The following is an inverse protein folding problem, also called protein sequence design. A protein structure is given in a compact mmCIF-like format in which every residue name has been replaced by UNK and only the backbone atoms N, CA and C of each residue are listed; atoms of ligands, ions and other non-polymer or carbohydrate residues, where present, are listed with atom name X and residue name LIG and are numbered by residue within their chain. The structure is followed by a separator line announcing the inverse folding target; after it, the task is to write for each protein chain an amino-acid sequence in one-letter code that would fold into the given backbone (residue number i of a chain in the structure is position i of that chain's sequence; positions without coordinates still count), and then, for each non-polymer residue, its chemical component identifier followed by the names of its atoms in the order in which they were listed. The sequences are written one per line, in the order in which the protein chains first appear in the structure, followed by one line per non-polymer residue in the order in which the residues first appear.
data_IF_975088502748
#
_entry.id   IF_975088502748
#
_cell.length_a   1.000
_cell.length_b   1.000
_cell.length_c   1.000
_cell.angle_alpha   90.00
_cell.angle_beta   90.00
_cell.angle_gamma   90.00
#
_symmetry.space_group_name_H-M   'P 1'
#
loop_
_entity.id
_entity.type
_entity.pdbx_description
1 polymer ?
#
# COMPACT_ATOMS: atom_id res chain seq x y z
N UNK A 1 7.73 9.07 25.10
CA UNK A 1 7.19 8.55 23.66
C UNK A 1 5.88 8.52 23.71
N UNK A 2 4.94 8.72 23.07
CA UNK A 2 3.72 8.47 22.72
C UNK A 2 3.04 7.86 21.84
N UNK A 3 1.71 6.88 22.38
CA UNK A 3 0.87 6.56 21.05
C UNK A 3 0.26 7.23 20.79
N UNK A 4 0.21 7.99 19.31
CA UNK A 4 -0.46 8.22 18.74
C UNK A 4 -2.05 7.86 17.28
N UNK A 5 -1.24 6.98 17.39
CA UNK A 5 -2.52 5.78 16.48
C UNK A 5 -2.43 4.17 17.41
N UNK A 6 -3.26 3.53 17.71
CA UNK A 6 -3.78 2.56 17.66
C UNK A 6 -4.37 1.41 16.79
N UNK A 7 -4.00 0.43 16.55
CA UNK A 7 -4.69 -0.67 15.18
C UNK A 7 -5.53 -1.74 15.85
N UNK A 8 -6.45 -2.22 15.56
CA UNK A 8 -7.26 -3.32 16.10
C UNK A 8 -7.67 -4.02 14.68
N UNK A 9 -7.37 -5.38 15.01
CA UNK A 9 -7.14 -6.43 13.60
C UNK A 9 -8.96 -6.72 13.96
N UNK A 10 -9.67 -7.51 13.49
CA UNK A 10 -10.80 -7.66 13.20
C UNK A 10 -11.59 -8.23 14.14
N UNK A 11 -11.07 -8.16 15.23
CA UNK A 11 -11.62 -8.94 16.28
C UNK A 11 -11.44 -8.21 17.72
N UNK A 12 -11.26 -6.67 16.75
CA UNK A 12 -11.36 -5.52 17.78
C UNK A 12 -9.88 -5.56 18.89
N UNK A 13 -8.97 -6.53 19.05
CA UNK A 13 -7.65 -6.43 19.77
C UNK A 13 -6.66 -5.61 19.19
N UNK A 14 -6.24 -4.62 20.06
CA UNK A 14 -4.79 -4.16 19.28
C UNK A 14 -3.63 -4.88 18.94
N UNK A 15 -3.58 -4.68 17.98
CA UNK A 15 -2.18 -5.82 17.54
C UNK A 15 -0.98 -4.79 16.40
N UNK A 16 -1.15 -3.23 16.40
CA UNK A 16 0.05 -2.46 16.28
C UNK A 16 -0.46 -0.72 16.60
N UNK A 17 0.70 -0.28 17.03
CA UNK A 17 1.00 0.79 18.01
C UNK A 17 1.82 1.96 17.09
N UNK A 18 1.51 2.86 16.91
CA UNK A 18 2.05 4.22 16.04
C UNK A 18 2.52 5.43 17.21
N UNK A 19 3.68 5.64 17.25
CA UNK A 19 4.67 6.41 18.13
C UNK A 19 4.69 8.01 17.20
N UNK A 20 4.74 8.64 18.55
CA UNK A 20 4.58 10.75 17.98
C UNK A 20 5.91 10.46 17.34
N UNK A 21 6.85 10.12 17.26
CA UNK A 21 8.33 9.78 16.22
C UNK A 21 8.02 8.65 14.73
N UNK A 22 6.38 8.26 14.66
CA UNK A 22 6.31 7.32 13.54
C UNK A 22 6.56 5.88 13.75
N UNK A 23 7.32 5.84 14.71
CA UNK A 23 7.89 4.30 14.83
C UNK A 23 6.41 3.64 15.36
N UNK A 24 6.52 2.20 14.37
CA UNK A 24 5.69 1.21 14.19
C UNK A 24 6.06 0.09 15.56
N UNK A 25 5.38 -0.13 16.25
CA UNK A 25 5.51 -1.41 16.91
C UNK A 25 4.24 -2.55 17.51
N UNK A 26 4.52 -3.62 16.97
CA UNK A 26 3.61 -5.33 17.21
C UNK A 26 3.17 -4.98 18.65
N UNK A 27 1.97 -5.79 19.18
CA UNK A 27 1.58 -6.15 20.61
C UNK A 27 3.04 -6.44 21.72
N UNK A 28 3.83 -7.26 20.63
CA UNK A 28 4.55 -7.89 21.79
C UNK A 28 5.55 -6.86 22.05
N UNK A 29 5.97 -6.48 21.04
CA UNK A 29 7.39 -5.07 20.94
C UNK A 29 6.94 -4.06 21.97
N UNK A 30 5.43 -3.38 21.73
CA UNK A 30 5.26 -2.03 22.81
C UNK A 30 5.16 -2.46 23.90
N UNK A 31 4.95 -4.02 24.30
CA UNK A 31 4.48 -4.31 25.92
C UNK A 31 6.15 -4.52 26.64
N UNK A 32 7.10 -4.95 25.69
CA UNK A 32 8.25 -4.81 26.26
C UNK A 32 8.79 -3.20 26.83
N UNK A 33 8.56 -2.59 25.58
CA UNK A 33 9.19 -1.26 25.47
C UNK A 33 8.22 -0.34 27.23
N UNK A 34 6.85 -0.76 26.93
CA UNK A 34 6.27 -0.02 28.09
C UNK A 34 6.50 -0.28 29.42
N UNK A 35 7.19 -1.95 29.47
CA UNK A 35 7.65 -2.29 30.88
C UNK A 35 9.00 -1.70 31.31
N UNK A 36 9.83 -1.01 30.38
CA UNK A 36 10.59 0.11 30.30
C UNK A 36 10.70 1.45 30.68
N UNK A 37 9.04 1.58 30.91
CA UNK A 37 8.76 2.86 31.08
C UNK A 37 8.75 4.03 30.16
N UNK A 38 9.19 3.33 28.87
CA UNK A 38 9.39 4.43 27.92
C UNK A 38 8.15 4.91 26.86
N UNK A 39 6.71 4.26 27.25
CA UNK A 39 5.76 4.82 26.65
C UNK A 39 5.05 5.44 27.47
N UNK A 40 4.48 6.67 27.56
CA UNK A 40 3.67 7.67 27.85
C UNK A 40 2.63 7.82 28.05
N UNK A 41 1.87 7.63 29.26
CA UNK A 41 0.24 7.78 29.11
C UNK A 41 -0.77 6.17 29.18
N UNK A 42 0.22 5.31 28.89
CA UNK A 42 -0.07 3.74 29.08
C UNK A 42 0.26 3.04 29.91
N UNK A 43 -0.55 1.86 30.80
CA UNK A 43 0.00 0.77 31.92
C UNK A 43 -0.22 -0.72 31.21
N UNK A 44 0.46 -1.54 31.03
CA UNK A 44 0.43 -2.94 31.35
C UNK A 44 -0.59 -3.44 31.91
N UNK A 45 -1.89 -3.98 31.64
CA UNK A 45 -2.54 -5.34 31.88
C UNK A 45 -2.60 -6.18 31.53
N UNK A 46 -1.97 -7.34 32.57
CA UNK A 46 -2.20 -8.74 32.66
C UNK A 46 -3.25 -9.45 32.80
N UNK A 47 -3.83 -10.20 31.86
CA UNK A 47 -5.15 -11.00 31.90
C UNK A 47 -4.78 -12.70 31.38
N UNK A 48 -5.77 -13.26 32.09
CA UNK A 48 -5.61 -15.09 31.09
C UNK A 48 -6.00 -14.67 29.93
N UNK A 49 -6.48 -13.60 28.88
CA UNK A 49 -6.56 -13.78 27.61
C UNK A 49 -5.58 -13.34 27.47
N UNK A 50 -4.13 -12.94 27.71
CA UNK A 50 -2.59 -12.44 27.46
C UNK A 50 -2.54 -10.76 28.08
N UNK A 51 -1.51 -10.20 27.66
CA UNK A 51 -1.18 -8.94 28.07
C UNK A 51 -2.01 -7.75 27.16
N UNK A 52 -2.16 -6.79 27.72
CA UNK A 52 -2.86 -5.57 26.72
C UNK A 52 -2.35 -4.21 27.41
N UNK A 53 -2.23 -3.16 27.15
CA UNK A 53 -2.33 -1.77 26.98
C UNK A 53 -3.40 -0.94 27.20
N UNK A 54 -3.88 -0.22 28.49
CA UNK A 54 -4.65 0.55 28.79
C UNK A 54 -4.12 2.39 29.27
N UNK A 55 -4.91 3.23 28.67
CA UNK A 55 -4.38 4.45 29.06
C UNK A 55 -4.57 4.59 30.80
N UNK A 56 -3.65 5.59 30.79
CA UNK A 56 -3.70 6.11 32.47
C UNK A 56 -4.47 6.89 32.69
N UNK A 57 -5.28 7.03 33.62
CA UNK A 57 -6.20 8.01 34.38
C UNK A 57 -6.16 9.48 33.97
N UNK A 58 -5.42 9.69 34.00
CA UNK A 58 -4.76 11.32 34.07
C UNK A 58 -4.96 11.67 32.10
N UNK A 59 -4.73 10.62 31.63
CA UNK A 59 -4.51 10.82 30.02
C UNK A 59 -5.93 12.00 29.58
N UNK A 60 -5.62 12.85 28.96
CA UNK A 60 -6.50 13.90 28.21
C UNK A 60 -7.68 12.75 27.11
N UNK A 61 -8.49 12.70 27.29
CA UNK A 61 -9.88 11.83 26.53
C UNK A 61 -9.28 11.63 25.01
N UNK A 62 -9.02 12.84 23.95
CA UNK A 62 -8.44 12.47 22.93
C UNK A 62 -7.43 11.83 22.49
N UNK A 63 -6.25 11.48 23.80
CA UNK A 63 -4.94 10.76 23.82
C UNK A 63 -5.21 9.84 24.03
N UNK A 64 -6.26 8.89 24.90
CA UNK A 64 -6.43 7.94 25.35
C UNK A 64 -6.97 6.92 24.39
N UNK A 65 -6.01 5.64 24.50
CA UNK A 65 -6.27 4.64 23.59
C UNK A 65 -7.35 3.97 23.00
N UNK A 66 -8.38 4.35 23.67
CA UNK A 66 -9.73 3.93 23.06
C UNK A 66 -10.20 4.92 22.05
N UNK A 67 -9.79 6.27 22.01
CA UNK A 67 -10.39 7.42 20.87
C UNK A 67 -9.09 7.62 20.11
N UNK A 68 -7.84 6.77 20.02
CA UNK A 68 -6.92 6.48 19.12
C UNK A 68 -6.96 5.57 18.46
N UNK A 69 -7.54 4.55 18.33
CA UNK A 69 -7.67 3.37 17.79
C UNK A 69 -8.68 3.44 16.35
N UNK A 70 -7.92 2.86 15.63
CA UNK A 70 -9.02 2.69 14.29
C UNK A 70 -8.93 0.70 14.11
N UNK A 71 -9.88 0.56 13.71
CA UNK A 71 -9.59 -1.00 13.03
C UNK A 71 -8.99 -1.07 11.57
N UNK A 72 -8.02 -2.16 11.65
CA UNK A 72 -7.74 -2.28 10.47
C UNK A 72 -7.95 -2.24 8.81
N UNK A 73 -9.34 -2.88 8.57
CA UNK A 73 -10.43 -2.17 7.60
C UNK A 73 -10.49 -0.85 7.41
N UNK A 74 -10.03 0.09 8.46
CA UNK A 74 -10.02 1.56 8.36
C UNK A 74 -9.39 1.77 7.28
N UNK A 75 -8.20 0.97 7.85
CA UNK A 75 -6.67 1.43 7.27
C UNK A 75 -6.37 1.31 5.64
N UNK A 76 -6.75 0.00 5.69
CA UNK A 76 -7.14 -1.48 3.99
C UNK A 76 -8.18 0.14 3.30
N UNK A 77 -9.22 0.48 3.92
CA UNK A 77 -9.98 0.92 3.10
C UNK A 77 -10.03 2.99 2.77
N UNK A 78 -9.21 3.18 3.66
CA UNK A 78 -8.31 4.41 3.45
C UNK A 78 -7.18 4.67 2.18
N UNK A 79 -6.63 3.67 2.26
CA UNK A 79 -5.58 3.11 1.51
C UNK A 79 -6.58 2.54 -0.28
N UNK A 80 -7.46 1.78 -0.58
CA UNK A 80 -7.88 1.32 -1.01
C UNK A 80 -8.82 2.55 -2.41
N UNK A 81 -10.24 3.21 -1.30
CA UNK A 81 -11.08 3.97 -1.65
C UNK A 81 -10.60 5.44 -2.13
N UNK A 82 -9.30 6.16 -1.97
CA UNK A 82 -8.83 7.15 -2.44
C UNK A 82 -9.34 8.28 -2.42
N UNK A 83 -10.08 8.55 -1.38
CA UNK A 83 -10.95 10.25 -1.26
C UNK A 83 -12.15 10.20 0.19
N UNK A 84 -12.29 10.81 0.60
CA UNK A 84 -13.12 11.17 1.91
C UNK A 84 -14.04 10.12 2.58
N UNK A 85 -13.48 9.38 3.76
CA UNK A 85 -13.93 9.04 4.45
C UNK A 85 -13.22 8.71 6.01
N UNK A 86 -11.96 9.52 5.54
CA UNK A 86 -10.88 9.14 6.70
C UNK A 86 -11.60 9.96 8.61
N UNK A 87 -11.99 8.90 9.04
CA UNK A 87 -11.92 8.87 10.61
C UNK A 87 -11.02 10.08 11.14
N UNK A 88 -11.79 10.70 12.28
CA UNK A 88 -10.65 11.55 12.53
C UNK A 88 -9.34 11.33 13.17
N UNK A 89 -9.83 10.21 13.51
CA UNK A 89 -8.20 9.72 13.82
C UNK A 89 -7.26 9.33 12.81
N UNK A 90 -7.43 9.14 11.61
CA UNK A 90 -6.90 8.86 10.06
C UNK A 90 -6.15 10.44 9.70
N UNK A 91 -7.42 11.09 9.77
CA UNK A 91 -6.99 13.04 9.56
C UNK A 91 -6.13 13.46 10.22
N UNK A 92 -6.33 13.21 11.61
CA UNK A 92 -5.01 13.64 12.75
C UNK A 92 -3.97 12.74 12.58
N UNK A 93 -4.04 11.78 11.97
CA UNK A 93 -2.70 11.41 12.35
C UNK A 93 -1.55 11.85 10.38
N UNK A 94 -2.51 11.58 9.67
CA UNK A 94 -2.41 12.36 7.94
C UNK A 94 -1.51 13.74 8.72
N UNK A 95 -2.37 14.48 9.03
CA UNK A 95 -1.76 15.73 9.47
C UNK A 95 -0.44 15.77 10.16
N UNK A 96 -0.49 14.80 11.37
CA UNK A 96 0.81 15.13 12.14
C UNK A 96 1.78 14.54 10.92
N UNK A 97 1.55 13.50 10.18
CA UNK A 97 2.93 12.92 9.70
C UNK A 97 2.89 14.01 8.06
N UNK A 98 2.06 14.61 7.51
CA UNK A 98 2.60 15.40 6.62
C UNK A 98 3.50 16.57 7.19
N UNK A 99 2.86 17.18 8.43
CA UNK A 99 4.02 18.11 9.54
C UNK A 99 5.41 17.42 9.86
N UNK A 100 5.48 16.50 9.76
CA UNK A 100 6.75 16.00 10.02
C UNK A 100 7.21 16.08 8.92
N UNK A 101 7.23 15.65 8.06
CA UNK A 101 7.67 15.56 6.48
C UNK A 101 8.00 16.56 5.90
N UNK A 102 7.08 17.60 5.92
CA UNK A 102 7.80 19.20 5.56
C UNK A 102 8.19 20.00 6.45
N UNK A 103 8.37 19.53 8.17
CA UNK A 103 9.50 20.52 8.86
C UNK A 103 10.55 20.20 8.02
N UNK A 104 11.21 18.98 7.42
CA UNK A 104 12.86 18.94 6.88
C UNK A 104 13.15 19.45 5.34
N UNK A 105 14.03 19.67 5.50
CA UNK A 105 14.61 20.39 4.10
C UNK A 105 14.59 19.22 3.27
N UNK A 106 13.90 18.20 3.19
CA UNK A 106 14.15 17.59 2.32
C UNK A 106 13.43 16.93 1.21
N UNK A 107 13.78 16.49 0.02
CA UNK A 107 12.21 16.77 -1.00
C UNK A 107 11.39 15.47 -0.79
N UNK A 108 10.40 16.03 -1.02
CA UNK A 108 8.57 14.96 -1.23
C UNK A 108 7.96 15.66 -2.53
N UNK A 109 7.62 13.99 -2.16
CA UNK A 109 6.44 13.71 -3.30
C UNK A 109 5.18 14.22 -3.00
N UNK A 110 4.56 14.66 -3.43
CA UNK A 110 2.68 15.16 -3.52
C UNK A 110 1.90 14.50 -4.81
N UNK A 111 1.57 13.04 -4.26
CA UNK A 111 0.85 12.55 -5.00
C UNK A 111 -0.52 13.71 -5.73
N UNK A 112 -0.85 13.38 -6.75
CA UNK A 112 -1.97 14.26 -7.34
C UNK A 112 -3.48 13.67 -7.04
N UNK A 113 -4.08 14.00 -5.89
CA UNK A 113 -5.63 13.48 -5.42
C UNK A 113 -5.69 13.22 -3.54
N UNK A 114 -4.29 12.48 -3.69
CA UNK A 114 -3.90 12.15 -2.12
C UNK A 114 -3.09 13.19 -1.11
N UNK A 115 -3.48 12.97 0.03
CA UNK A 115 -3.41 13.88 1.68
C UNK A 115 -2.54 13.43 1.95
N UNK A 116 -1.41 12.65 1.20
CA UNK A 116 -0.74 11.76 2.13
C UNK A 116 0.85 12.29 1.10
N UNK A 117 1.99 13.09 1.59
CA UNK A 117 3.21 13.49 1.13
C UNK A 117 4.12 12.30 1.47
N UNK A 118 5.07 12.23 0.83
CA UNK A 118 6.20 10.82 0.99
C UNK A 118 7.15 11.02 0.66
N UNK A 119 8.17 10.99 1.31
CA UNK A 119 9.95 11.18 1.78
C UNK A 119 10.13 10.87 0.32
N UNK A 120 10.94 11.28 -0.87
CA UNK A 120 11.56 11.28 -2.01
C UNK A 120 12.46 9.96 -2.07
N UNK A 121 13.38 10.17 -0.84
CA UNK A 121 14.46 9.19 -0.41
C UNK A 121 13.80 7.89 0.28
N UNK A 122 12.69 7.53 0.25
CA UNK A 122 12.02 6.84 0.60
C UNK A 122 11.46 5.73 -0.57
N UNK A 123 10.84 6.63 -0.88
CA UNK A 123 10.10 6.03 -2.40
C UNK A 123 11.74 5.62 -3.09
N UNK A 124 12.45 6.76 -3.36
CA UNK A 124 13.91 5.78 -4.02
C UNK A 124 13.99 4.86 -4.25
N UNK A 125 14.28 4.57 -2.25
CA UNK A 125 15.18 3.37 -2.04
C UNK A 125 14.22 2.67 -2.01
N UNK A 126 13.13 2.30 -1.73
CA UNK A 126 12.04 1.14 -1.84
C UNK A 126 12.19 0.50 -3.53
N UNK A 127 11.74 2.07 -4.63
CA UNK A 127 12.17 1.38 -5.61
C UNK A 127 13.46 0.35 -6.26
N UNK A 128 14.53 1.36 -5.62
CA UNK A 128 15.65 0.53 -6.19
C UNK A 128 15.92 -1.23 -5.56
N UNK A 129 15.25 -1.22 -4.48
CA UNK A 129 15.53 -2.42 -3.61
C UNK A 129 14.97 -3.68 -4.53
N UNK A 130 13.98 -3.05 -5.62
CA UNK A 130 13.37 -3.80 -6.81
C UNK A 130 13.86 -3.99 -8.11
N UNK A 131 14.71 -2.95 -8.27
CA UNK A 131 15.51 -2.47 -9.69
C UNK A 131 15.39 -3.69 -11.23
N UNK A 132 16.19 -4.94 -10.25
CA UNK A 132 16.44 -5.87 -11.55
C UNK A 132 14.75 -6.41 -11.78
N UNK A 133 13.94 -6.56 -10.74
CA UNK A 133 12.78 -7.24 -10.95
C UNK A 133 12.08 -6.39 -12.07
N UNK A 134 11.74 -4.76 -11.82
CA UNK A 134 11.20 -4.19 -13.31
C UNK A 134 11.81 -4.29 -14.01
N UNK A 135 13.40 -4.47 -14.11
CA UNK A 135 13.63 -4.71 -15.74
C UNK A 135 13.57 -6.02 -16.21
N UNK A 136 13.44 -7.24 -15.59
CA UNK A 136 12.92 -8.64 -15.80
C UNK A 136 11.75 -8.77 -16.40
N UNK A 137 10.78 -7.66 -15.51
CA UNK A 137 8.93 -7.89 -15.73
C UNK A 137 8.92 -7.30 -16.74
N UNK A 138 9.50 -5.93 -17.09
CA UNK A 138 9.48 -5.11 -18.40
C UNK A 138 9.55 -5.98 -19.30
N UNK A 139 10.72 -6.64 -19.14
CA UNK A 139 11.32 -7.64 -20.45
C UNK A 139 10.69 -8.71 -21.02
N UNK A 140 10.04 -8.97 -19.56
CA UNK A 140 9.01 -10.71 -19.89
C UNK A 140 7.54 -9.89 -20.79
N UNK A 141 7.32 -8.71 -20.55
CA UNK A 141 6.25 -8.58 -21.01
C UNK A 141 5.98 -7.81 -21.73
N UNK A 142 7.52 -6.93 -22.61
CA UNK A 142 7.87 -5.98 -23.52
C UNK A 142 6.67 -4.57 -23.54
N UNK A 143 7.60 -4.39 -22.30
CA UNK A 143 7.18 -2.56 -21.59
C UNK A 143 8.27 -2.02 -21.69
N UNK A 144 8.22 -1.01 -21.62
CA UNK A 144 8.74 0.15 -20.91
C UNK A 144 9.32 -0.12 -19.31
N UNK A 145 11.02 -0.04 -19.20
CA UNK A 145 10.82 -0.29 -17.38
C UNK A 145 10.55 1.25 -16.57
N UNK A 146 10.87 2.21 -17.47
CA UNK A 146 10.37 3.61 -16.91
C UNK A 146 9.27 4.06 -16.40
N UNK A 147 8.03 3.26 -17.86
CA UNK A 147 6.50 3.21 -17.38
C UNK A 147 6.29 2.37 -16.57
N UNK A 148 7.07 1.24 -16.29
CA UNK A 148 6.42 0.42 -15.05
C UNK A 148 7.56 1.08 -13.42
N UNK A 149 8.31 1.63 -13.42
CA UNK A 149 9.07 2.26 -12.34
C UNK A 149 7.95 3.14 -12.07
N UNK A 150 7.16 3.91 -13.30
CA UNK A 150 6.89 5.56 -12.54
C UNK A 150 5.43 5.08 -12.18
N UNK A 151 4.55 3.95 -12.39
CA UNK A 151 3.33 3.33 -12.09
C UNK A 151 3.74 2.88 -10.52
N UNK A 152 5.33 2.11 -9.95
CA UNK A 152 5.35 1.76 -9.22
C UNK A 152 5.82 3.00 -7.96
N UNK A 153 6.14 3.91 -8.16
CA UNK A 153 6.34 5.55 -7.36
C UNK A 153 5.16 5.64 -7.41
N UNK A 154 3.88 6.27 -8.16
CA UNK A 154 2.89 6.43 -7.76
C UNK A 154 2.05 5.08 -6.72
N UNK A 155 2.38 4.26 -6.90
CA UNK A 155 1.60 3.59 -5.97
C UNK A 155 2.48 3.40 -4.67
N UNK A 156 3.68 3.50 -4.26
CA UNK A 156 4.97 3.29 -3.10
C UNK A 156 4.19 4.76 -2.34
N UNK A 157 4.23 6.27 -3.70
CA UNK A 157 4.42 7.22 -2.90
C UNK A 157 2.62 7.53 -2.17
N UNK A 158 1.83 6.77 -3.00
CA UNK A 158 0.43 6.89 -2.33
C UNK A 158 0.38 6.19 -1.15
N UNK A 159 0.98 4.99 -0.75
CA UNK A 159 0.98 3.93 0.02
C UNK A 159 1.68 4.36 1.91
N UNK A 160 2.66 5.34 1.23
CA UNK A 160 3.75 6.13 2.60
C UNK A 160 2.96 6.74 3.66
N UNK A 161 2.54 6.65 4.67
CA UNK A 161 3.45 5.43 5.58
C UNK A 161 2.75 4.29 6.28
N UNK A 162 1.65 4.30 5.26
CA UNK A 162 0.64 3.35 5.61
C UNK A 162 1.29 1.49 5.60
N UNK A 163 1.76 1.52 4.23
CA UNK A 163 2.75 -0.02 3.74
C UNK A 163 3.09 0.00 4.97
N UNK A 164 3.69 0.38 5.91
CA UNK A 164 4.74 -0.86 7.29
C UNK A 164 3.93 -1.13 8.16
N UNK A 165 2.68 0.18 8.11
CA UNK A 165 2.10 -0.67 9.41
C UNK A 165 1.16 -2.04 8.91
N UNK A 166 0.49 -1.44 7.38
CA UNK A 166 0.11 -3.23 6.73
C UNK A 166 0.95 -4.25 6.57
N UNK A 167 1.85 -3.93 6.20
CA UNK A 167 3.08 -5.39 6.13
C UNK A 167 3.38 -6.34 7.45
N UNK A 168 3.01 -5.08 8.47
CA UNK A 168 2.85 -5.16 9.89
C UNK A 168 2.26 -6.39 10.82
N UNK A 169 0.50 -5.89 10.08
CA UNK A 169 -0.18 -6.21 10.79
C UNK A 169 -1.07 -7.34 9.33
N UNK A 170 -0.13 -7.59 8.59
CA UNK A 170 -1.21 -8.17 7.32
C UNK A 170 -1.43 -9.81 7.45
N UNK A 171 -0.67 -10.67 8.21
CA UNK A 171 -1.26 -12.06 8.85
C UNK A 171 -2.53 -11.96 9.89
N UNK A 172 -2.69 -10.75 10.13
CA UNK A 172 -4.13 -10.85 11.70
C UNK A 172 -5.24 -10.45 10.42
N UNK A 173 -5.28 -9.87 9.79
CA UNK A 173 -6.30 -9.32 9.05
C UNK A 173 -7.11 -10.23 7.67
N UNK A 174 -6.32 -11.21 7.44
CA UNK A 174 -7.19 -12.18 6.37
C UNK A 174 -8.94 -11.91 6.14
N UNK A 175 -9.48 -11.78 5.55
CA UNK A 175 -10.75 -11.46 5.32
C UNK A 175 -11.54 -10.73 4.03
N UNK A 176 -10.67 -9.78 4.04
CA UNK A 176 -11.12 -8.43 2.93
C UNK A 176 -10.18 -8.39 1.42
N UNK A 177 -11.03 -8.19 0.26
CA UNK A 177 -10.02 -8.32 -0.90
C UNK A 177 -9.19 -6.94 -0.74
N UNK A 178 -8.23 -6.91 -0.43
CA UNK A 178 -7.16 -5.80 -0.39
C UNK A 178 -6.16 -5.96 -1.62
N UNK A 179 -5.34 -4.75 -1.17
CA UNK A 179 -5.13 -4.12 -2.26
C UNK A 179 -2.96 -4.64 -1.77
N UNK A 180 -2.33 -5.48 -2.55
CA UNK A 180 -0.88 -5.92 -1.71
C UNK A 180 -0.01 -5.86 -2.22
N UNK A 181 1.01 -5.61 -1.30
CA UNK A 181 2.48 -5.24 -1.73
C UNK A 181 2.98 -3.86 -2.77
N UNK A 182 3.99 -3.77 -2.91
CA UNK A 182 4.44 -2.40 -3.82
C UNK A 182 3.28 -1.79 -4.85
N UNK A 183 2.90 -2.55 -5.64
CA UNK A 183 2.29 -2.01 -6.79
C UNK A 183 0.66 -2.72 -6.52
N UNK A 184 0.54 -2.46 -5.50
CA UNK A 184 -0.69 -2.59 -4.62
C UNK A 184 -1.97 -3.14 -5.66
N UNK A 185 -1.22 -4.59 -5.50
CA UNK A 185 -2.37 -5.54 -6.69
C UNK A 185 -3.52 -5.85 -5.88
N UNK A 186 -4.82 -5.98 -6.14
CA UNK A 186 -5.76 -6.51 -5.37
C UNK A 186 -6.15 -8.37 -5.63
N UNK A 187 -6.15 -9.10 -4.52
CA UNK A 187 -6.29 -10.48 -4.97
C UNK A 187 -7.24 -10.79 -6.23
N UNK A 188 -8.11 -10.38 -6.70
CA UNK A 188 -8.85 -10.86 -7.45
C UNK A 188 -8.65 -10.48 -8.95
N UNK A 189 -8.09 -9.28 -8.55
CA UNK A 189 -7.43 -8.86 -10.09
C UNK A 189 -5.92 -9.65 -10.05
N UNK A 190 -5.73 -9.91 -9.16
CA UNK A 190 -4.36 -11.09 -9.52
C UNK A 190 -4.88 -12.72 -10.39
N UNK A 191 -5.92 -12.78 -9.30
CA UNK A 191 -6.62 -14.49 -9.16
C UNK A 191 -7.28 -14.64 -11.38
N UNK A 192 -7.83 -12.91 -11.81
CA UNK A 192 -8.38 -12.74 -13.14
C UNK A 192 -7.35 -12.53 -14.07
N UNK A 193 -5.79 -12.32 -14.01
CA UNK A 193 -4.18 -12.60 -14.31
C UNK A 193 -4.12 -13.98 -14.44
N UNK A 194 -4.27 -14.77 -13.75
CA UNK A 194 -3.78 -16.32 -13.44
C UNK A 194 -5.12 -16.59 -14.48
N UNK A 195 -6.69 -16.72 -14.01
CA UNK A 195 -7.18 -17.12 -14.95
C UNK A 195 -7.68 -16.93 -17.08
N UNK A 196 -6.60 -15.56 -17.25
CA UNK A 196 -6.14 -15.10 -18.00
C UNK A 196 -4.93 -15.63 -18.95
N UNK A 197 -4.34 -16.61 -17.97
CA UNK A 197 -2.99 -17.33 -18.36
C UNK A 197 -1.74 -16.19 -18.97
N UNK A 198 -2.05 -15.11 -18.77
CA UNK A 198 -1.18 -13.72 -18.70
C UNK A 198 0.66 -14.09 -17.79
N UNK A 199 -0.04 -14.21 -16.45
CA UNK A 199 0.97 -14.39 -15.36
C UNK A 199 0.28 -15.73 -14.54
N UNK A 200 1.43 -16.28 -14.03
CA UNK A 200 1.16 -17.31 -13.03
C UNK A 200 2.40 -17.83 -12.22
N UNK A 201 2.63 -17.51 -10.98
CA UNK A 201 3.73 -17.12 -9.82
C UNK A 201 3.99 -18.54 -9.58
N UNK A 202 3.24 -19.65 -9.59
CA UNK A 202 3.92 -21.06 -9.85
C UNK A 202 2.57 -21.88 -10.41
N UNK A 203 3.66 -22.02 -11.82
CA UNK A 203 2.54 -23.14 -12.86
C UNK A 203 2.66 -24.46 -12.23
N UNK A 204 3.34 -24.75 -11.24
CA UNK A 204 3.04 -26.28 -10.36
C UNK A 204 1.91 -26.08 -9.54
N UNK A 205 1.29 -24.79 -8.97
CA UNK A 205 0.70 -25.33 -8.12
C UNK A 205 -0.88 -25.21 -8.53
N UNK A 206 -1.43 -26.64 -8.10
CA UNK A 206 -2.62 -26.45 -8.64
C UNK A 206 -3.79 -26.38 -8.22
N UNK A 207 -3.50 -25.38 -6.84
CA UNK A 207 -4.79 -24.33 -6.54
C UNK A 207 -4.96 -23.18 -7.27
N UNK A 208 -4.10 -22.60 -8.43
CA UNK A 208 -4.42 -21.34 -9.23
C UNK A 208 -4.60 -22.34 -10.75
N UNK A 209 -5.45 -21.65 -11.50
CA UNK A 209 -5.65 -20.16 -10.48
C UNK A 209 -7.41 -20.61 -9.63
N UNK A 210 -7.51 -19.97 -8.40
CA UNK A 210 -8.83 -20.11 -7.82
C UNK A 210 -9.97 -19.61 -8.25
N UNK A 211 -10.83 -20.85 -8.30
CA UNK A 211 -12.27 -20.73 -8.84
C UNK A 211 -13.30 -19.86 -8.34
N UNK A 212 -13.16 -19.70 -6.46
CA UNK A 212 -13.83 -19.24 -5.41
C UNK A 212 -12.55 -18.63 -4.33
N UNK A 213 -12.83 -17.19 -4.57
CA UNK A 213 -12.37 -16.49 -3.40
C UNK A 213 -12.82 -16.62 -2.21
N UNK A 214 -12.45 -17.39 -1.44
CA UNK A 214 -13.08 -17.43 0.20
C UNK A 214 -11.69 -16.53 1.08
N UNK A 215 -11.87 -16.74 2.41
CA UNK A 215 -10.42 -16.62 3.43
C UNK A 215 -9.59 -17.42 3.26
N UNK A 216 -9.46 -18.33 2.85
CA UNK A 216 -8.30 -19.40 2.84
C UNK A 216 -7.28 -19.27 1.56
N UNK A 217 -8.60 -18.84 0.62
CA UNK A 217 -7.65 -19.26 -1.09
C UNK A 217 -7.20 -17.35 -1.22
N UNK A 218 -7.82 -16.30 -0.48
CA UNK A 218 -7.36 -15.27 -0.57
C UNK A 218 -5.89 -15.37 0.42
N UNK A 219 -5.79 -15.86 1.19
CA UNK A 219 -4.88 -16.01 1.98
C UNK A 219 -3.47 -16.89 1.45
N UNK A 220 -4.10 -17.59 0.60
CA UNK A 220 -3.00 -18.65 -0.30
C UNK A 220 -2.40 -17.58 -1.59
N UNK A 221 -3.08 -17.17 -2.04
CA UNK A 221 -2.70 -16.32 -3.17
C UNK A 221 -1.81 -14.95 -2.43
N UNK A 222 -2.15 -14.32 -1.29
CA UNK A 222 -1.69 -12.88 -0.74
C UNK A 222 -0.02 -13.67 -0.79
N UNK A 223 0.09 -14.98 -0.29
CA UNK A 223 1.88 -15.33 -0.04
C UNK A 223 2.66 -15.40 -1.13
N UNK A 224 1.80 -15.51 -2.74
CA UNK A 224 2.80 -15.17 -3.88
C UNK A 224 2.66 -13.08 -3.89
N UNK A 225 1.73 -12.51 -3.53
CA UNK A 225 1.71 -11.38 -4.45
C UNK A 225 2.65 -10.55 -2.98
N UNK A 226 2.89 -11.08 -1.83
CA UNK A 226 3.38 -10.01 -0.86
C UNK A 226 5.07 -10.45 -0.96
N UNK A 227 5.29 -11.38 -1.84
CA UNK A 227 7.07 -11.15 -2.61
C UNK A 227 6.77 -10.25 -3.82
N UNK A 228 7.64 -9.24 -3.91
CA UNK A 228 8.12 -8.23 -4.77
C UNK A 228 7.99 -8.81 -6.21
N UNK A 229 9.29 -9.86 -6.49
CA UNK A 229 9.09 -10.53 -7.25
C UNK A 229 7.61 -10.78 -8.07
N UNK A 230 6.80 -11.83 -7.81
CA UNK A 230 5.23 -11.59 -8.00
C UNK A 230 4.64 -10.74 -7.91
N UNK A 231 4.74 -9.75 -6.90
CA UNK A 231 4.07 -8.60 -7.29
C UNK A 231 4.04 -7.46 -8.60
N UNK A 232 5.39 -7.50 -9.19
CA UNK A 232 5.87 -6.20 -9.89
C UNK A 232 5.51 -7.49 -11.12
N UNK A 233 5.53 -8.52 -11.16
CA UNK A 233 5.58 -9.38 -12.34
C UNK A 233 3.51 -9.46 -12.34
N UNK A 234 2.95 -9.77 -11.27
CA UNK A 234 1.55 -9.18 -11.69
C UNK A 234 1.20 -7.81 -12.42
N UNK A 235 1.40 -6.81 -11.76
CA UNK A 235 1.68 -5.52 -12.38
C UNK A 235 2.35 -5.05 -13.92
N UNK A 236 3.04 -6.07 -14.34
CA UNK A 236 3.21 -6.01 -16.00
C UNK A 236 2.21 -6.84 -16.42
N UNK A 237 1.95 -7.58 -16.06
CA UNK A 237 0.74 -8.58 -16.62
C UNK A 237 -0.92 -8.02 -16.97
N UNK A 238 -0.99 -7.06 -15.63
CA UNK A 238 -2.10 -6.38 -15.67
C UNK A 238 -2.08 -4.90 -16.62
N UNK A 239 -0.80 -4.29 -16.31
CA UNK A 239 -0.28 -3.25 -17.58
C UNK A 239 -0.08 -3.95 -19.45
N UNK A 240 0.12 -5.04 -19.39
CA UNK A 240 -0.07 -6.21 -20.57
C UNK A 240 -1.54 -6.33 -20.97
N UNK A 241 -2.18 -6.96 -20.04
CA UNK A 241 -3.77 -6.69 -20.34
C UNK A 241 -4.66 -5.86 -20.51
N UNK A 242 -4.31 -4.55 -19.76
CA UNK A 242 -5.00 -3.35 -20.32
C UNK A 242 -4.18 -2.75 -21.60
N UNK A 243 -2.91 -2.78 -21.90
CA UNK A 243 -2.50 -2.47 -23.25
C UNK A 243 -3.58 -3.55 -24.77
N UNK A 244 -3.40 -4.58 -24.04
CA UNK A 244 -4.32 -5.96 -25.05
C UNK A 244 -5.95 -5.27 -25.24
N UNK A 245 -6.79 -4.90 -24.23
CA UNK A 245 -7.62 -4.38 -24.44
C UNK A 245 -8.23 -3.08 -25.58
N UNK A 246 -7.20 -2.44 -25.10
CA UNK A 246 -7.20 -1.23 -25.15
C UNK A 246 -6.79 -0.83 -27.10
N UNK A 247 -5.80 -1.79 -27.38
CA UNK A 247 -5.19 -2.00 -29.03
C UNK A 247 -6.13 -1.50 -30.23
N UNK A 248 -7.30 -2.04 -30.02
CA UNK A 248 -8.34 -1.60 -31.45
C UNK A 248 -8.52 0.06 -31.02
N UNK A 249 -9.29 0.64 -30.20
CA UNK A 249 -8.97 2.17 -29.83
C UNK A 249 -8.16 2.95 -30.24
N UNK A 250 -6.92 2.70 -29.51
CA UNK A 250 -5.38 3.14 -28.98
C UNK A 250 -4.31 2.82 -28.95
N UNK A 251 -2.97 2.84 -29.41
CA UNK A 251 -1.97 2.44 -29.14
C UNK A 251 -1.36 2.86 -27.56
N UNK A 252 -1.40 2.38 -26.43
CA UNK A 252 -1.46 2.97 -25.02
C UNK A 252 -0.07 3.06 -24.76
N UNK A 253 0.79 2.10 -25.65
CA UNK A 253 2.75 2.55 -25.63
C UNK A 253 2.74 3.80 -25.94
N UNK A 254 2.12 4.45 -26.84
CA UNK A 254 2.79 5.72 -27.34
C UNK A 254 1.99 7.04 -26.80
N UNK A 255 0.55 6.66 -25.56
CA UNK A 255 0.63 7.81 -24.77
C UNK A 255 0.60 7.22 -23.85
N UNK A 256 1.66 7.60 -22.68
CA UNK A 256 1.50 6.71 -21.36
C UNK A 256 0.91 7.69 -20.41
N UNK A 257 0.87 9.09 -20.78
CA UNK A 257 -0.76 9.77 -20.04
C UNK A 257 -1.75 8.88 -19.98
N UNK A 258 -2.36 8.53 -20.84
CA UNK A 258 -3.60 7.96 -20.74
C UNK A 258 -3.45 6.34 -20.78
N UNK A 259 -2.56 5.83 -21.00
CA UNK A 259 -1.91 4.78 -20.47
C UNK A 259 -1.99 4.37 -18.49
N UNK A 260 -1.23 5.52 -17.80
CA UNK A 260 -1.59 5.63 -16.75
C UNK A 260 -2.66 6.04 -16.31
N UNK A 261 -3.50 7.05 -16.59
CA UNK A 261 -4.89 7.31 -16.34
C UNK A 261 -5.85 5.77 -16.26
N UNK A 262 -5.55 5.24 -17.30
CA UNK A 262 -6.43 4.09 -17.97
C UNK A 262 -5.97 2.78 -16.85
N UNK A 263 -4.60 2.70 -16.05
CA UNK A 263 -4.39 1.83 -14.78
C UNK A 263 -4.96 2.52 -13.87
N UNK A 264 -4.70 3.54 -13.46
CA UNK A 264 -5.54 4.08 -12.07
C UNK A 264 -6.93 4.34 -12.11
N UNK A 265 -7.75 3.88 -13.56
CA UNK A 265 -9.13 4.08 -13.21
C UNK A 265 -9.67 2.36 -14.49
N UNK A 266 -10.05 1.60 -13.97
CA UNK A 266 -11.12 0.68 -14.82
C UNK A 266 -11.98 1.20 -15.56
N UNK A 267 -11.70 1.46 -16.88
CA UNK A 267 -12.44 2.13 -17.99
C UNK A 267 -12.82 0.85 -18.95
N UNK A 268 -14.23 1.06 -19.57
CA UNK A 268 -14.65 0.37 -20.62
C UNK A 268 -13.91 0.75 -21.69
N UNK A 269 -13.42 0.12 -22.73
CA UNK A 269 -12.42 0.78 -23.99
C UNK A 269 -13.37 1.77 -24.87
N UNK A 270 -12.85 2.94 -25.53
CA UNK A 270 -14.02 3.79 -26.39
C UNK A 270 -12.49 4.17 -27.41
N UNK A 271 -13.00 5.02 -28.14
CA UNK A 271 -12.12 5.95 -28.97
C UNK A 271 -11.14 7.05 -28.91
N UNK A 272 -12.25 7.96 -27.82
CA UNK A 272 -11.87 9.03 -27.36
C UNK A 272 -11.16 8.98 -25.60
N UNK A 273 -10.08 8.19 -25.09
CA UNK A 273 -9.67 8.31 -23.46
C UNK A 273 -8.99 9.84 -23.42
N UNK A 274 -9.21 10.04 -22.43
CA UNK A 274 -8.35 11.34 -22.09
C UNK A 274 -7.62 11.21 -21.07
N UNK A 275 -6.56 11.51 -20.41
CA UNK A 275 -5.58 11.97 -19.15
C UNK A 275 -6.16 12.43 -18.43
N UNK A 276 -6.54 12.08 -16.83
CA UNK A 276 -6.38 12.55 -15.89
C UNK A 276 -4.96 13.07 -15.31
N UNK A 277 -5.38 14.16 -14.22
CA UNK A 277 -4.04 14.62 -13.64
C UNK A 277 -3.73 13.82 -12.62
N UNK A 278 -3.88 12.46 -12.39
CA UNK A 278 -2.97 11.47 -11.82
C UNK A 278 -2.11 10.60 -12.78
N UNK A 279 -2.63 10.25 -14.21
CA UNK A 279 -2.10 10.08 -15.05
C UNK A 279 -1.18 10.63 -15.88
N UNK A 280 -1.05 12.09 -15.89
CA UNK A 280 0.00 12.93 -16.35
C UNK A 280 1.14 13.05 -15.11
N UNK A 281 1.04 13.23 -14.01
CA UNK A 281 1.76 13.29 -12.94
C UNK A 281 3.03 11.77 -12.98
N UNK A 282 2.01 11.21 -13.19
CA UNK A 282 2.64 9.50 -13.68
C UNK A 282 3.62 9.72 -14.74
N UNK A 283 3.15 10.22 -16.03
CA UNK A 283 3.75 9.91 -17.31
C UNK A 283 4.77 10.96 -17.46
N UNK A 284 4.88 12.36 -16.42
CA UNK A 284 5.52 13.57 -16.91
C UNK A 284 6.50 13.43 -15.51
N UNK A 285 5.86 13.67 -14.36
CA UNK A 285 7.16 13.90 -12.96
C UNK A 285 7.90 12.40 -12.85
N UNK A 286 7.19 11.32 -12.34
CA UNK A 286 6.95 9.43 -11.44
C UNK A 286 8.00 9.28 -13.36
N UNK A 287 7.70 9.28 -14.03
CA UNK A 287 8.40 8.77 -15.76
C UNK A 287 10.20 9.65 -15.48
N UNK A 288 9.77 10.42 -15.05
CA UNK A 288 11.57 11.29 -15.27
C UNK A 288 12.14 10.45 -14.34
N UNK A 289 11.22 10.60 -12.99
CA UNK A 289 12.36 10.03 -11.75
C UNK A 289 12.86 8.74 -11.88
N UNK A 290 11.48 7.58 -12.27
CA UNK A 290 11.94 6.60 -12.56
C UNK A 290 13.52 6.36 -13.77
N UNK A 291 13.37 7.41 -14.92
CA UNK A 291 14.70 7.02 -15.58
C UNK A 291 15.87 7.16 -14.74
N UNK A 292 15.41 8.66 -13.75
CA UNK A 292 17.01 8.78 -13.00
C UNK A 292 17.42 8.11 -12.35
N UNK A 293 16.32 7.36 -11.43
CA UNK A 293 16.49 6.52 -10.87
C UNK A 293 17.02 4.84 -10.68
N UNK A 294 16.79 4.78 -12.63
CA UNK A 294 16.83 3.19 -12.18
C UNK A 294 17.50 3.04 -13.34
N UNK A 295 18.53 4.27 -13.88
CA UNK A 295 19.61 4.14 -14.73
C UNK A 295 20.84 3.74 -13.73
#
# INVERSE_FOLDING_TARGET
MKIILSIKNYFGKNVAFVTDDFKIFLLAEILEITKQNQIEGVYLVNKKSGPYLRSKKNVPKNLQLDNISIGSDDIFSFVDLKISGSTPILSRYTALYNKSSSEGDFPIIKPVGNNLYASTAIVKEKLLLVKEVIYESATHFNLDPFQLGAILIDEIARLTPFEEIIDRIGVENFGVNISVGLAQIKIDIANSIIKKKLYNPNPSDQKLPIKRLNRETKAHLYNYLIQPKHNIFFEGAILTDLINNWKEFIDLKSHFDIFASLYSLSRIPHEEPHPNSRGIQIADEFYNLAKTWLQ
#
